data_IF_123101448755
#
_entry.id   IF_123101448755
#
_cell.length_a   1.000
_cell.length_b   1.000
_cell.length_c   1.000
_cell.angle_alpha   90.00
_cell.angle_beta   90.00
_cell.angle_gamma   90.00
#
_symmetry.space_group_name_H-M   'P 1'
#
loop_
_entity.id
_entity.type
_entity.pdbx_description
1 polymer ?
#
# COMPACT_ATOMS: atom_id res chain seq x y z
N UNK A 1 -12.83 5.07 17.62
CA UNK A 1 -11.75 6.01 16.84
C UNK A 1 -12.79 7.04 16.10
N UNK A 2 -12.14 8.57 15.62
CA UNK A 2 -12.82 9.75 15.16
C UNK A 2 -11.75 10.33 14.27
N UNK A 3 -12.42 10.62 12.85
CA UNK A 3 -11.26 11.14 12.02
C UNK A 3 -11.87 12.20 11.57
N UNK A 4 -11.22 13.12 11.09
CA UNK A 4 -11.51 14.86 10.39
C UNK A 4 -12.75 14.35 9.19
N UNK A 5 -13.38 14.69 9.00
CA UNK A 5 -14.36 14.49 8.18
C UNK A 5 -14.46 14.97 6.68
N UNK A 6 -14.51 13.85 5.95
CA UNK A 6 -14.28 14.48 3.97
C UNK A 6 -15.07 14.67 3.53
N UNK A 7 -14.66 15.77 2.42
CA UNK A 7 -15.50 17.30 2.09
C UNK A 7 -15.03 17.32 0.78
N UNK A 8 -16.02 17.88 -0.40
CA UNK A 8 -15.62 17.98 -1.56
C UNK A 8 -14.24 19.07 -2.04
N UNK A 9 -13.42 18.40 -2.63
CA UNK A 9 -12.18 18.84 -3.03
C UNK A 9 -10.87 18.48 -1.78
N UNK A 10 -11.37 17.79 -0.80
CA UNK A 10 -10.20 17.15 0.15
C UNK A 10 -9.12 16.29 -0.76
N UNK A 11 -8.05 16.76 -0.67
CA UNK A 11 -7.56 15.49 -1.49
C UNK A 11 -7.03 14.24 -1.19
N UNK A 12 -6.49 13.46 -1.94
CA UNK A 12 -6.50 12.29 -1.74
C UNK A 12 -4.82 11.67 -2.06
N UNK A 13 -4.68 10.90 -1.08
CA UNK A 13 -3.06 10.61 -1.43
C UNK A 13 -2.61 9.16 -1.42
N UNK A 14 -1.87 8.78 -2.22
CA UNK A 14 -1.33 7.38 -2.55
C UNK A 14 -0.13 7.27 -1.81
N UNK A 15 0.71 5.78 -1.33
CA UNK A 15 1.87 5.60 -0.66
C UNK A 15 2.59 5.68 -1.81
N UNK A 16 4.08 5.06 -2.04
CA UNK A 16 4.69 5.08 -2.67
C UNK A 16 5.35 3.45 -2.47
N UNK A 17 4.53 2.63 -1.98
CA UNK A 17 4.79 1.23 -1.74
C UNK A 17 4.83 0.77 -2.76
N UNK A 18 4.41 0.73 -3.79
CA UNK A 18 5.14 -0.33 -5.14
C UNK A 18 7.17 0.28 -5.64
N UNK A 19 6.89 1.67 -5.14
CA UNK A 19 8.37 2.15 -5.39
C UNK A 19 9.48 1.36 -4.72
N UNK A 20 8.63 1.09 -3.56
CA UNK A 20 9.53 1.19 -2.52
C UNK A 20 9.90 -0.27 -2.73
N UNK A 21 8.61 -1.10 -2.86
CA UNK A 21 9.16 -2.51 -3.10
C UNK A 21 10.21 -2.72 -4.54
N UNK A 22 10.01 -2.14 -5.16
CA UNK A 22 10.99 -2.16 -6.56
C UNK A 22 12.33 -2.02 -6.14
N UNK A 23 12.57 -0.79 -5.76
CA UNK A 23 13.61 -0.32 -5.04
C UNK A 23 14.73 -0.84 -3.96
N UNK A 24 13.52 -1.99 -2.90
CA UNK A 24 14.25 -2.46 -2.03
C UNK A 24 14.48 -3.89 -2.56
N UNK A 25 13.94 -4.47 -3.67
CA UNK A 25 14.23 -5.71 -4.19
C UNK A 25 15.64 -5.19 -4.70
N UNK A 26 15.40 -4.39 -5.80
CA UNK A 26 16.92 -4.14 -6.62
C UNK A 26 18.52 -4.18 -5.83
N UNK A 27 17.82 -3.57 -4.61
CA UNK A 27 18.97 -2.79 -3.45
C UNK A 27 19.57 -4.34 -3.16
N UNK A 28 18.72 -5.68 -2.54
CA UNK A 28 18.46 -6.37 -1.90
C UNK A 28 18.94 -7.41 -2.74
N UNK A 29 18.68 -7.49 -4.48
CA UNK A 29 19.92 -8.60 -5.20
C UNK A 29 21.12 -7.62 -5.14
N UNK A 30 21.30 -6.64 -5.85
CA UNK A 30 22.41 -6.04 -5.50
C UNK A 30 23.50 -6.34 -4.26
N UNK A 31 22.92 -6.35 -3.34
CA UNK A 31 23.61 -6.78 -2.21
C UNK A 31 24.05 -7.77 -1.78
N UNK A 32 22.83 -8.77 -2.23
CA UNK A 32 23.58 -10.64 -2.37
C UNK A 32 24.70 -10.78 -3.85
N UNK A 33 24.75 -9.83 -5.31
CA UNK A 33 25.51 -10.29 -5.93
C UNK A 33 26.85 -9.61 -5.26
N UNK A 34 27.18 -8.25 -4.48
CA UNK A 34 28.18 -8.51 -3.76
C UNK A 34 28.96 -9.11 -3.41
N UNK A 35 27.84 -9.98 -2.03
CA UNK A 35 28.15 -10.57 -1.20
C UNK A 35 28.45 -11.95 -1.74
N UNK A 36 28.33 -12.48 -2.84
CA UNK A 36 28.36 -13.61 -3.58
C UNK A 36 29.77 -13.22 -3.92
N UNK A 37 30.15 -12.81 -5.07
CA UNK A 37 31.38 -11.77 -5.50
C UNK A 37 32.12 -12.29 -4.38
N UNK A 38 32.19 -12.17 -3.18
CA UNK A 38 33.54 -11.54 -2.22
C UNK A 38 33.48 -12.86 -1.78
N UNK A 39 32.39 -13.82 -0.98
CA UNK A 39 32.19 -14.93 -0.31
C UNK A 39 32.51 -16.50 -1.74
N UNK A 40 32.80 -15.88 -2.71
CA UNK A 40 32.74 -17.25 -3.78
C UNK A 40 31.84 -18.13 -4.21
N UNK A 41 30.35 -17.81 -4.14
CA UNK A 41 29.31 -18.81 -3.30
C UNK A 41 29.18 -19.36 -5.01
N UNK A 42 28.21 -20.24 -4.99
CA UNK A 42 28.03 -20.75 -6.95
C UNK A 42 26.86 -21.68 -6.38
N UNK A 43 26.60 -21.96 -7.41
CA UNK A 43 25.24 -22.53 -8.25
C UNK A 43 23.96 -22.59 -7.25
N UNK A 44 23.42 -23.77 -6.74
CA UNK A 44 21.75 -23.33 -6.26
C UNK A 44 22.63 -22.43 -4.84
N UNK A 45 23.14 -22.04 -4.36
CA UNK A 45 23.23 -21.38 -2.77
C UNK A 45 22.98 -19.83 -3.46
N UNK A 46 23.71 -19.31 -4.36
CA UNK A 46 23.80 -18.34 -5.18
C UNK A 46 22.45 -17.84 -5.38
N UNK A 47 21.97 -18.65 -6.01
CA UNK A 47 20.58 -18.22 -6.76
C UNK A 47 19.57 -17.87 -5.46
N UNK A 48 19.63 -19.27 -4.55
CA UNK A 48 19.12 -18.86 -3.33
C UNK A 48 19.40 -17.49 -2.24
N UNK A 49 20.50 -17.18 -2.37
CA UNK A 49 20.93 -16.14 -1.92
C UNK A 49 20.42 -14.60 -2.46
N UNK A 50 20.64 -14.68 -3.75
CA UNK A 50 19.60 -14.02 -4.19
C UNK A 50 18.06 -13.54 -4.20
N UNK A 51 17.63 -14.60 -3.89
CA UNK A 51 16.26 -14.75 -4.17
C UNK A 51 15.79 -14.29 -2.89
N UNK A 52 16.42 -14.90 -1.39
CA UNK A 52 16.12 -14.79 -0.61
C UNK A 52 16.33 -12.73 0.51
N UNK A 53 17.57 -12.49 -0.61
CA UNK A 53 17.96 -11.24 -0.07
C UNK A 53 16.95 -10.00 -0.70
N UNK A 54 16.67 -10.92 -2.18
CA UNK A 54 15.89 -9.45 -2.96
C UNK A 54 14.16 -9.35 -2.59
N UNK A 55 13.83 -10.56 -1.81
CA UNK A 55 13.16 -10.82 -1.31
C UNK A 55 12.27 -9.96 -0.52
N UNK A 56 13.62 -10.16 0.82
CA UNK A 56 13.98 -9.51 2.04
C UNK A 56 13.77 -8.20 1.64
N UNK A 57 14.48 -7.83 0.78
CA UNK A 57 14.32 -6.20 0.22
C UNK A 57 13.35 -5.64 0.03
N UNK A 58 12.73 -6.32 -0.88
CA UNK A 58 11.40 -6.26 -1.19
C UNK A 58 10.27 -5.51 -0.44
N UNK A 59 10.17 -6.74 0.69
CA UNK A 59 9.49 -6.52 1.75
C UNK A 59 9.30 -5.43 2.46
N UNK A 60 11.23 -4.84 2.99
CA UNK A 60 11.33 -4.07 3.57
C UNK A 60 11.39 -2.57 2.70
N UNK A 61 11.52 -2.45 1.53
CA UNK A 61 11.25 -1.08 0.65
C UNK A 61 10.19 -0.96 0.75
N UNK A 62 8.82 -2.37 0.65
CA UNK A 62 7.29 -2.22 0.46
C UNK A 62 6.85 -0.99 1.76
N UNK A 63 7.52 -1.40 3.04
CA UNK A 63 6.96 -1.33 4.07
C UNK A 63 7.55 0.25 4.20
N UNK A 64 8.94 0.74 3.64
CA UNK A 64 9.00 1.90 4.01
C UNK A 64 8.30 2.98 2.79
N UNK A 65 8.19 2.20 1.97
CA UNK A 65 7.43 3.49 0.91
C UNK A 65 5.79 3.32 1.27
N UNK A 66 5.36 2.00 1.88
CA UNK A 66 4.24 2.79 2.63
C UNK A 66 3.65 3.74 3.91
N UNK A 67 5.13 4.08 3.86
CA UNK A 67 4.40 4.51 5.26
C UNK A 67 4.08 6.15 4.95
N UNK A 68 3.24 6.97 5.82
CA UNK A 68 2.92 8.16 5.92
C UNK A 68 3.74 9.28 5.30
N UNK A 69 5.10 9.36 5.42
CA UNK A 69 6.08 10.60 5.22
C UNK A 69 6.19 10.14 3.32
N UNK A 70 6.17 8.70 2.97
CA UNK A 70 6.25 8.50 1.38
C UNK A 70 5.08 8.62 0.77
N UNK A 71 3.82 9.48 1.06
CA UNK A 71 2.58 9.99 0.38
C UNK A 71 3.07 10.97 -0.75
N UNK A 72 2.24 10.97 -1.67
CA UNK A 72 2.11 11.71 -2.81
C UNK A 72 0.61 12.10 -3.33
N UNK A 73 0.26 13.69 -3.16
CA UNK A 73 -1.25 13.96 -3.45
C UNK A 73 -1.30 13.56 -4.87
N UNK A 74 -2.05 12.72 -5.56
CA UNK A 74 -2.14 12.14 -6.56
C UNK A 74 -4.13 12.40 -6.90
N UNK A 75 -4.43 13.44 -6.66
CA UNK A 75 -6.05 14.28 -6.42
C UNK A 75 -7.06 14.54 -5.59
N UNK A 76 -8.24 14.44 -6.08
CA UNK A 76 -9.33 15.19 -4.83
C UNK A 76 -10.28 14.78 -4.96
N UNK A 77 -11.23 14.88 -4.30
CA UNK A 77 -12.84 14.24 -4.01
C UNK A 77 -13.74 15.21 -4.75
N UNK A 78 -14.41 14.40 -6.68
CA UNK A 78 -14.50 15.05 -7.23
C UNK A 78 -16.05 15.79 -7.57
N UNK A 79 -16.99 14.79 -6.30
CA UNK A 79 -18.64 14.52 -6.17
C UNK A 79 -18.87 14.65 -4.57
N UNK A 80 -19.48 14.87 -4.38
CA UNK A 80 -20.57 15.10 -2.75
C UNK A 80 -21.92 15.35 -2.26
N UNK A 81 -22.09 15.17 -1.02
CA UNK A 81 -23.43 15.43 -0.30
C UNK A 81 -24.44 16.60 -1.32
N UNK A 82 -25.42 16.56 -2.01
CA UNK A 82 -26.01 17.71 -2.71
C UNK A 82 -26.79 19.05 -1.64
N UNK A 83 -26.74 18.02 -0.16
CA UNK A 83 -27.47 18.87 0.99
C UNK A 83 -27.03 19.18 2.36
N UNK A 84 -26.23 18.34 2.27
CA UNK A 84 -25.42 17.94 3.79
C UNK A 84 -24.00 18.63 3.57
N UNK A 85 -23.50 19.59 4.64
CA UNK A 85 -22.25 20.46 4.42
C UNK A 85 -21.26 20.61 5.47
N UNK A 86 -20.15 20.43 5.67
CA UNK A 86 -19.54 20.40 6.97
C UNK A 86 -18.45 21.32 6.36
N UNK A 87 -18.52 22.81 7.90
CA UNK A 87 -18.11 23.90 7.02
C UNK A 87 -18.31 24.44 5.88
N UNK A 88 -19.43 24.50 5.47
CA UNK A 88 -20.40 25.02 4.18
C UNK A 88 -19.96 24.61 2.70
N UNK A 89 -18.66 23.25 2.59
CA UNK A 89 -18.48 22.06 1.64
C UNK A 89 -19.34 21.56 1.67
N UNK A 90 -19.63 20.59 0.68
CA UNK A 90 -20.09 19.63 0.49
C UNK A 90 -19.73 18.28 1.41
N UNK A 91 -20.40 17.45 1.92
CA UNK A 91 -19.94 16.19 2.58
C UNK A 91 -19.65 14.84 1.90
N UNK A 92 -18.27 14.55 2.13
CA UNK A 92 -18.07 13.44 1.11
C UNK A 92 -18.59 11.90 1.97
N UNK A 93 -18.69 10.98 0.82
CA UNK A 93 -19.69 9.79 1.11
C UNK A 93 -19.38 8.50 0.08
N UNK A 94 -19.18 7.22 1.32
CA UNK A 94 -18.15 6.28 0.43
C UNK A 94 -19.54 5.27 -0.03
N UNK A 95 -19.15 4.67 -1.23
CA UNK A 95 -20.21 4.24 -2.45
C UNK A 95 -20.89 4.99 -3.64
N UNK A 96 -21.40 6.62 -3.11
CA UNK A 96 -21.81 7.63 -3.68
C UNK A 96 -21.12 8.47 -4.53
N UNK A 97 -19.94 8.85 -3.91
CA UNK A 97 -19.01 9.86 -4.04
C UNK A 97 -18.09 9.61 -4.81
N UNK A 98 -17.15 10.13 -5.18
CA UNK A 98 -16.22 9.98 -6.58
C UNK A 98 -15.24 10.92 -6.56
N UNK A 99 -13.90 10.25 -6.72
CA UNK A 99 -12.52 11.24 -6.76
C UNK A 99 -11.55 11.09 -8.30
N UNK A 100 -11.15 12.48 -8.44
CA UNK A 100 -10.53 12.24 -9.38
C UNK A 100 -8.76 12.17 -8.74
N UNK A 101 -8.23 10.79 -9.74
CA UNK A 101 -7.15 10.50 -9.47
C UNK A 101 -6.02 10.60 -10.92
N UNK A 102 -5.13 10.95 -10.79
CA UNK A 102 -4.10 11.25 -11.70
C UNK A 102 -2.82 10.51 -11.56
N UNK A 103 -2.77 9.21 -10.86
CA UNK A 103 -1.94 8.17 -11.12
C UNK A 103 -2.12 6.77 -11.66
N UNK A 104 -4.14 6.94 -11.98
CA UNK A 104 -4.12 5.85 -12.95
C UNK A 104 -5.00 6.62 -14.14
N UNK A 105 -5.38 5.76 -15.28
CA UNK A 105 -6.09 6.02 -16.39
C UNK A 105 -7.51 7.03 -16.08
N UNK A 106 -7.70 8.08 -16.37
CA UNK A 106 -9.09 9.24 -16.64
C UNK A 106 -10.25 9.03 -15.96
N UNK A 107 -10.24 7.61 -15.46
CA UNK A 107 -11.51 7.44 -15.10
C UNK A 107 -11.85 7.80 -13.47
N UNK A 108 -12.61 8.39 -12.93
CA UNK A 108 -13.66 8.68 -11.68
C UNK A 108 -13.63 7.70 -10.74
N UNK A 109 -12.90 7.49 -9.57
CA UNK A 109 -12.40 6.00 -8.32
C UNK A 109 -13.68 6.39 -7.58
N UNK A 110 -14.38 5.36 -6.92
CA UNK A 110 -15.91 5.70 -5.89
C UNK A 110 -14.66 5.84 -4.91
N UNK A 111 -15.18 6.39 -3.41
CA UNK A 111 -14.96 6.46 -2.40
C UNK A 111 -15.01 4.89 -1.77
N UNK A 112 -14.58 4.03 -1.23
CA UNK A 112 -14.79 2.77 -1.01
C UNK A 112 -14.97 2.64 0.05
N UNK A 113 -14.41 3.33 0.87
CA UNK A 113 -14.56 3.49 2.28
C UNK A 113 -15.11 4.25 3.62
N UNK A 114 -15.98 4.27 4.21
CA UNK A 114 -16.41 4.96 5.20
C UNK A 114 -17.02 4.79 6.67
N UNK A 115 -17.80 5.73 7.64
CA UNK A 115 -18.49 4.99 8.79
C UNK A 115 -19.22 4.39 8.49
N UNK A 116 -19.16 3.03 9.02
CA UNK A 116 -20.40 2.35 9.83
C UNK A 116 -21.48 2.84 10.08
N UNK A 117 -21.07 4.10 11.47
CA UNK A 117 -22.41 4.74 12.43
C UNK A 117 -22.39 5.96 12.36
N UNK A 118 -22.16 6.47 10.78
CA UNK A 118 -22.38 7.37 10.36
C UNK A 118 -22.94 7.76 9.15
N UNK A 119 -24.08 8.09 8.72
CA UNK A 119 -24.43 8.38 7.29
C UNK A 119 -24.80 8.86 6.66
N UNK A 120 -24.82 9.60 5.43
CA UNK A 120 -25.00 10.90 5.07
C UNK A 120 -25.75 10.30 3.81
N UNK A 121 -27.02 11.01 4.02
CA UNK A 121 -28.04 10.54 2.61
C UNK A 121 -27.76 8.97 2.20
N UNK A 122 -27.76 8.48 3.59
CA UNK A 122 -28.25 6.57 3.42
C UNK A 122 -27.06 5.87 3.34
N UNK A 123 -26.15 7.07 2.88
CA UNK A 123 -24.46 6.21 2.51
C UNK A 123 -23.84 6.85 3.10
N UNK A 124 -22.51 5.81 4.03
CA UNK A 124 -21.64 6.00 4.87
C UNK A 124 -20.24 6.99 4.54
N UNK A 125 -20.80 7.72 5.99
CA UNK A 125 -19.89 9.38 5.53
C UNK A 125 -18.52 8.94 5.47
N UNK A 126 -17.46 9.71 4.67
CA UNK A 126 -16.15 9.21 4.21
C UNK A 126 -15.37 10.31 5.28
N UNK A 127 -13.95 9.98 5.83
CA UNK A 127 -13.27 10.66 6.59
C UNK A 127 -11.87 10.24 6.07
N UNK A 128 -10.89 11.69 6.69
CA UNK A 128 -9.39 11.34 6.40
C UNK A 128 -8.98 9.97 6.71
N UNK A 129 -8.21 9.16 6.37
CA UNK A 129 -7.62 7.84 6.22
C UNK A 129 -8.98 6.70 5.44
N UNK A 130 -9.89 7.42 5.05
CA UNK A 130 -11.14 5.81 4.58
C UNK A 130 -10.03 5.96 3.12
N UNK A 131 -10.38 4.76 2.42
CA UNK A 131 -9.85 4.48 1.01
C UNK A 131 -10.90 4.80 0.06
N UNK A 132 -10.37 4.97 -1.41
CA UNK A 132 -10.97 5.02 -2.42
C UNK A 132 -10.20 3.37 -3.04
N UNK A 133 -11.25 3.24 -4.61
CA UNK A 133 -11.46 2.00 -5.16
C UNK A 133 -9.81 1.63 -5.76
N UNK A 134 -9.32 2.86 -5.92
CA UNK A 134 -7.52 2.37 -5.96
C UNK A 134 -6.62 2.55 -4.76
N UNK A 135 -7.02 2.21 -4.19
CA UNK A 135 -6.04 2.11 -2.71
C UNK A 135 -5.22 3.21 -2.18
N UNK A 136 -6.05 4.67 -3.03
CA UNK A 136 -5.55 5.90 -2.43
C UNK A 136 -6.26 6.68 -1.35
N UNK A 137 -6.07 7.35 -0.10
CA UNK A 137 -6.55 7.42 0.92
C UNK A 137 -6.70 9.41 0.97
N UNK A 138 -8.12 9.52 1.76
CA UNK A 138 -8.22 10.53 1.39
C UNK A 138 -7.01 11.34 2.83
N UNK A 139 -6.40 12.47 2.18
CA UNK A 139 -5.39 12.93 3.12
C UNK A 139 -5.27 13.98 3.61
N UNK A 140 -6.60 15.02 3.60
CA UNK A 140 -6.87 16.18 4.52
C UNK A 140 -8.44 15.73 4.69
N UNK A 141 -8.82 16.99 5.48
CA UNK A 141 -10.43 16.90 5.88
C UNK A 141 -10.27 18.31 6.71
N UNK A 142 -11.77 18.76 7.17
CA UNK A 142 -12.11 19.81 8.30
C UNK A 142 -12.14 19.60 9.19
N UNK A 143 -11.27 20.78 10.00
CA UNK A 143 -10.41 21.01 10.78
C UNK A 143 -10.91 20.75 12.33
N UNK A 144 -12.24 21.13 12.11
CA UNK A 144 -12.85 21.15 13.76
C UNK A 144 -13.92 19.60 13.50
N UNK A 145 -14.86 19.47 12.77
CA UNK A 145 -16.09 18.51 12.35
C UNK A 145 -15.14 16.96 12.05
N UNK A 146 -15.51 16.35 12.80
CA UNK A 146 -14.69 15.10 13.64
C UNK A 146 -16.15 13.90 13.14
N UNK A 147 -15.57 12.34 12.48
CA UNK A 147 -16.64 11.64 12.41
C UNK A 147 -16.12 10.31 12.84
N UNK A 148 -16.94 9.62 13.95
CA UNK A 148 -16.39 8.58 14.38
C UNK A 148 -17.15 7.18 13.91
N UNK A 149 -16.77 6.36 14.46
CA UNK A 149 -17.34 5.26 13.86
C UNK A 149 -16.24 3.77 13.52
N UNK A 150 -16.34 2.62 13.03
CA UNK A 150 -15.85 1.21 13.14
C UNK A 150 -15.77 2.23 11.01
N UNK A 151 -14.70 1.51 10.53
CA UNK A 151 -15.03 1.58 8.89
C UNK A 151 -15.53 0.68 8.44
N UNK A 152 -16.54 0.41 7.26
CA UNK A 152 -16.91 -0.22 6.79
C UNK A 152 -16.07 -0.09 5.10
N UNK A 153 -15.79 -0.85 4.20
CA UNK A 153 -15.69 -1.44 2.83
C UNK A 153 -17.43 -1.61 2.43
N UNK A 154 -17.00 -0.23 1.08
CA UNK A 154 -18.33 -0.70 0.51
C UNK A 154 -18.33 -0.67 -0.93
N UNK A 155 -17.07 -1.03 -1.23
CA UNK A 155 -17.11 -0.84 -2.61
C UNK A 155 -15.26 -1.89 -2.86
N UNK A 156 -15.25 -2.38 -4.10
CA UNK A 156 -13.70 -3.53 -4.16
C UNK A 156 -12.60 -2.01 -4.30
N UNK A 157 -11.65 -2.88 -3.74
CA UNK A 157 -10.23 -1.40 -3.33
C UNK A 157 -9.23 -2.25 -4.07
N UNK A 158 -8.89 -1.85 -5.66
CA UNK A 158 -7.77 -2.29 -5.89
C UNK A 158 -5.79 -1.87 -5.62
N UNK A 159 -5.53 -2.59 -4.71
CA UNK A 159 -4.74 -2.62 -3.72
C UNK A 159 -3.14 -1.81 -4.65
N UNK A 160 -2.35 -0.58 -4.11
CA UNK A 160 -1.63 -0.38 -4.87
C UNK A 160 -0.46 -1.03 -5.07
N UNK A 161 0.13 -2.43 -4.34
CA UNK A 161 0.69 -3.63 -4.78
C UNK A 161 -0.09 -4.54 -4.88
N UNK A 162 -0.58 -5.21 -5.79
CA UNK A 162 -1.27 -6.30 -6.55
C UNK A 162 -0.85 -7.56 -5.17
N UNK A 163 -2.07 -7.91 -4.83
CA UNK A 163 -1.95 -8.90 -4.23
C UNK A 163 -1.23 -10.26 -4.38
N UNK A 164 -0.96 -10.82 -5.17
CA UNK A 164 -0.73 -12.16 -6.38
C UNK A 164 1.19 -11.70 -6.21
N UNK A 165 1.36 -10.50 -6.27
CA UNK A 165 2.74 -10.19 -6.65
C UNK A 165 3.51 -10.12 -5.48
N UNK A 166 3.01 -9.79 -4.09
CA UNK A 166 3.48 -9.98 -2.72
C UNK A 166 3.31 -11.65 -2.26
N UNK A 167 1.91 -12.44 -2.46
CA UNK A 167 2.26 -13.80 -2.59
C UNK A 167 3.86 -14.27 -3.59
N UNK A 168 3.84 -13.65 -4.45
CA UNK A 168 5.03 -14.27 -5.46
C UNK A 168 6.12 -13.91 -4.83
N UNK A 169 6.59 -12.73 -4.24
CA UNK A 169 8.21 -12.31 -3.66
C UNK A 169 7.82 -13.08 -1.96
N UNK A 170 7.12 -13.07 -1.15
CA UNK A 170 6.79 -14.34 -0.44
C UNK A 170 7.20 -15.79 0.15
N UNK A 171 6.83 -16.57 -0.82
CA UNK A 171 7.01 -17.48 -2.49
C UNK A 171 8.58 -17.86 -2.80
N UNK A 172 8.74 -16.89 -3.20
CA UNK A 172 10.72 -16.84 -3.80
C UNK A 172 11.60 -16.87 -2.59
N UNK A 173 10.91 -16.03 -1.20
CA UNK A 173 11.86 -16.15 0.04
C UNK A 173 11.79 -17.18 0.84
N UNK A 174 10.43 -17.44 0.63
CA UNK A 174 10.42 -18.96 1.50
C UNK A 174 10.99 -19.86 0.72
N UNK A 175 10.60 -20.24 -0.39
CA UNK A 175 11.31 -21.15 -0.95
C UNK A 175 13.02 -20.98 -1.39
N UNK A 176 13.66 -19.43 -1.15
CA UNK A 176 15.06 -19.55 -1.44
C UNK A 176 15.46 -19.68 0.47
N UNK A 177 14.78 -19.58 0.99
CA UNK A 177 15.07 -19.96 2.76
C UNK A 177 14.92 -21.64 2.88
N UNK A 178 14.46 -22.02 2.05
CA UNK A 178 14.20 -23.78 2.36
C UNK A 178 15.37 -24.35 1.51
N UNK A 179 15.87 -23.94 0.30
CA UNK A 179 17.30 -24.06 -0.10
C UNK A 179 18.62 -23.73 0.34
N UNK A 180 18.54 -22.53 1.28
CA UNK A 180 20.01 -22.22 2.51
C UNK A 180 19.76 -23.10 3.54
N UNK A 181 18.21 -22.95 4.03
CA UNK A 181 18.29 -23.98 5.30
C UNK A 181 18.64 -25.35 4.78
N UNK A 182 18.72 -25.76 3.75
CA UNK A 182 18.70 -27.42 3.31
C UNK A 182 20.06 -27.58 4.19
N UNK A 183 20.41 -29.39 4.39
CA UNK A 183 21.46 -29.99 5.36
C UNK A 183 22.73 -30.05 4.33
N UNK A 184 22.50 -30.06 2.78
CA UNK A 184 23.40 -29.81 1.80
C UNK A 184 24.01 -28.83 1.71
N UNK A 185 23.63 -27.44 1.85
CA UNK A 185 23.98 -26.05 1.80
C UNK A 185 24.35 -25.75 3.13
N UNK A 186 24.30 -26.02 3.47
CA UNK A 186 24.48 -26.07 5.53
C UNK A 186 25.69 -26.91 5.42
N UNK A 187 25.87 -28.23 5.09
CA UNK A 187 27.24 -29.05 5.58
C UNK A 187 28.07 -28.25 4.45
N UNK A 188 28.12 -27.99 3.47
CA UNK A 188 29.08 -27.24 2.06
C UNK A 188 29.09 -25.93 2.88
N UNK A 189 28.71 -25.01 3.21
CA UNK A 189 29.20 -23.94 4.24
C UNK A 189 29.79 -24.05 5.16
N UNK A 190 29.80 -24.86 5.95
CA UNK A 190 30.51 -25.52 6.88
C UNK A 190 32.11 -25.97 7.09
N UNK A 191 32.23 -26.46 5.63
CA UNK A 191 33.54 -27.65 5.35
C UNK A 191 34.35 -26.80 4.44
N UNK A 192 33.64 -25.56 3.11
CA UNK A 192 34.33 -24.70 2.60
C UNK A 192 34.75 -23.18 3.41
N UNK A 193 34.07 -22.75 5.06
CA UNK A 193 35.12 -21.63 5.58
C UNK A 193 36.24 -21.88 5.89
#
# INVERSE_FOLDING_TARGET
MTAAAARLHDPISHTSAMGGLLTGLAIGAGVALAGIAIAGTGGLAAVAIVGASASAGAGIGQVIGSLSGFTNESGMISSASPNVRINGVPAARAHADYVDCSKHDHGRKVIAEGSVGVRINGYPAARVGDRTACDGKISSGSSNVRIGGKTVQTDEINPEVPVWLEWTIAGVGIASALVLASPAVVTLGLLGG
#
